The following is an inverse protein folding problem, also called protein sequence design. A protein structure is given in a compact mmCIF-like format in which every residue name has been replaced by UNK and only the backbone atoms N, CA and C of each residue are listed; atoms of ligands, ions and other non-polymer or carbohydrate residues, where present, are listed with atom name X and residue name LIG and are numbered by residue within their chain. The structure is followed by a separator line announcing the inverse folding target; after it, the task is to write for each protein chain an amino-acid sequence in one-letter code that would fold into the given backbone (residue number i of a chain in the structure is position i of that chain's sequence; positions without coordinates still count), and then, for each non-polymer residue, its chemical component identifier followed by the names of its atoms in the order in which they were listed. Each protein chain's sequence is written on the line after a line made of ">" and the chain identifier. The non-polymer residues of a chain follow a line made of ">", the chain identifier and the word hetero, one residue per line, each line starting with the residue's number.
data_IF_131735118705
#
_entry.id   IF_131735118705
#
_cell.length_a   1.000
_cell.length_b   1.000
_cell.length_c   1.000
_cell.angle_alpha   90.00
_cell.angle_beta   90.00
_cell.angle_gamma   90.00
#
_symmetry.space_group_name_H-M   'P 1'
#
loop_
_entity.id
_entity.type
_entity.pdbx_description
1 polymer ?
#
# COMPACT_ATOMS: atom_id res chain seq x y z
N UNK A 1 64.03 -5.84 -3.16
CA UNK A 1 63.98 -5.02 -4.42
C UNK A 1 62.70 -5.31 -5.14
N UNK A 2 61.87 -4.06 -5.54
CA UNK A 2 61.61 -3.21 -6.73
C UNK A 2 60.70 -3.72 -7.16
N UNK A 3 59.48 -3.04 -6.70
CA UNK A 3 58.83 -1.88 -7.36
C UNK A 3 58.13 -2.43 -9.23
N UNK A 4 58.00 -1.34 -9.46
CA UNK A 4 56.50 -0.51 -9.28
C UNK A 4 55.74 -0.69 -10.73
N UNK A 5 54.36 0.22 -10.80
CA UNK A 5 53.71 0.63 -12.27
C UNK A 5 52.44 0.73 -11.19
N UNK A 6 51.81 1.72 -11.26
CA UNK A 6 51.17 3.02 -11.22
C UNK A 6 50.61 3.37 -12.26
N UNK A 7 49.18 2.90 -12.51
CA UNK A 7 48.22 4.07 -13.42
C UNK A 7 46.98 4.14 -11.79
N UNK A 8 46.91 5.03 -11.10
CA UNK A 8 46.86 6.62 -11.43
C UNK A 8 46.56 7.54 -12.10
N UNK A 9 44.94 7.60 -12.52
CA UNK A 9 44.32 8.45 -12.86
C UNK A 9 43.91 9.70 -12.05
N UNK A 10 45.05 10.52 -12.38
CA UNK A 10 45.06 11.85 -12.48
C UNK A 10 43.83 12.88 -12.88
N UNK A 11 42.78 12.77 -11.82
CA UNK A 11 42.63 14.68 -11.33
C UNK A 11 42.40 15.60 -12.42
N UNK A 12 40.99 15.86 -12.14
CA UNK A 12 40.85 17.65 -12.51
C UNK A 12 40.50 18.33 -10.86
N UNK A 13 41.65 18.80 -10.90
CA UNK A 13 41.70 20.20 -10.22
C UNK A 13 40.72 20.60 -9.77
N UNK A 14 39.94 21.04 -8.43
CA UNK A 14 39.49 22.18 -8.09
C UNK A 14 39.47 23.69 -8.34
N UNK A 15 38.83 24.02 -8.47
CA UNK A 15 39.16 25.80 -8.12
C UNK A 15 38.36 26.88 -6.72
N UNK A 16 39.12 26.78 -5.46
CA UNK A 16 38.89 27.32 -4.92
C UNK A 16 37.45 28.02 -4.25
N UNK A 17 37.48 27.15 -3.19
CA UNK A 17 36.54 28.03 -1.78
C UNK A 17 37.65 29.59 -1.68
N UNK A 18 36.78 30.18 -0.89
CA UNK A 18 37.85 31.03 0.23
C UNK A 18 36.98 31.15 1.48
N UNK A 19 37.26 30.94 2.70
CA UNK A 19 37.08 30.84 3.92
C UNK A 19 36.55 32.44 4.64
N UNK A 20 35.83 31.85 5.66
CA UNK A 20 34.98 33.03 6.39
C UNK A 20 35.44 34.19 6.84
N UNK A 21 34.59 35.50 7.32
CA UNK A 21 34.64 36.13 8.32
C UNK A 21 34.19 35.75 9.57
N UNK A 22 34.93 36.04 10.82
CA UNK A 22 34.67 36.01 12.28
C UNK A 22 33.40 36.68 12.63
N UNK A 23 32.20 36.53 13.84
CA UNK A 23 32.14 37.41 14.51
C UNK A 23 32.98 38.46 14.97
N UNK A 24 31.53 39.59 15.92
CA UNK A 24 32.14 40.12 16.52
C UNK A 24 31.45 40.20 17.98
N UNK A 25 32.19 39.61 18.91
CA UNK A 25 31.88 39.97 20.47
C UNK A 25 31.86 41.16 21.35
N UNK A 26 31.25 42.29 21.70
CA UNK A 26 30.70 43.02 22.53
C UNK A 26 30.01 43.80 22.69
N UNK A 27 28.56 44.34 23.93
CA UNK A 27 29.12 44.17 25.37
C UNK A 27 28.47 45.14 25.97
N UNK A 28 27.63 45.02 26.74
CA UNK A 28 26.88 46.01 27.77
C UNK A 28 25.54 46.31 27.65
N UNK A 29 24.82 45.62 28.35
CA UNK A 29 24.50 46.97 29.69
C UNK A 29 23.36 47.94 29.31
N UNK A 30 22.55 47.88 29.70
CA UNK A 30 21.87 49.05 30.63
C UNK A 30 20.49 48.65 31.08
N UNK A 31 20.46 48.63 32.71
CA UNK A 31 20.08 48.69 32.84
C UNK A 31 17.98 49.81 33.18
N UNK A 32 17.86 49.89 33.00
CA UNK A 32 16.39 50.36 33.77
C UNK A 32 15.71 49.90 34.71
N UNK A 33 15.45 49.90 36.02
CA UNK A 33 14.32 49.54 37.14
C UNK A 33 13.39 50.13 37.52
N UNK A 34 12.47 49.35 37.34
CA UNK A 34 10.98 50.52 38.44
C UNK A 34 10.28 51.45 38.11
N UNK A 35 9.16 51.36 38.05
CA UNK A 35 8.44 51.85 38.87
C UNK A 35 6.86 51.09 38.79
N UNK A 36 6.09 50.42 40.04
CA UNK A 36 5.06 49.56 40.36
C UNK A 36 4.04 51.16 40.04
N UNK A 37 2.37 51.04 40.06
CA UNK A 37 1.75 49.94 40.33
C UNK A 37 0.12 50.42 39.96
N UNK A 38 -1.38 49.46 40.43
CA UNK A 38 -1.41 48.69 40.61
C UNK A 38 -2.34 47.61 39.77
N UNK A 39 -2.81 46.08 40.21
CA UNK A 39 -4.18 45.64 39.69
C UNK A 39 -4.87 45.95 40.45
N UNK A 40 -6.46 45.75 39.78
CA UNK A 40 -7.15 44.54 39.75
C UNK A 40 -8.16 44.26 39.07
N UNK A 41 -7.98 42.98 37.97
CA UNK A 41 -9.39 42.69 37.91
C UNK A 41 -9.09 41.10 37.48
N UNK A 42 -8.83 39.70 38.31
CA UNK A 42 -8.98 37.98 37.98
C UNK A 42 -10.26 38.14 37.14
N UNK A 43 -9.46 37.69 35.85
CA UNK A 43 -11.28 36.65 35.13
C UNK A 43 -10.98 35.39 35.85
N UNK A 44 -12.02 35.13 36.34
CA UNK A 44 -12.85 34.28 37.39
C UNK A 44 -12.52 33.15 36.42
N UNK A 45 -12.28 31.76 36.88
CA UNK A 45 -12.36 30.52 36.56
C UNK A 45 -13.71 30.31 36.09
N UNK A 46 -14.26 30.09 35.17
CA UNK A 46 -15.58 29.48 35.09
C UNK A 46 -15.45 28.11 35.91
N UNK A 47 -16.16 28.45 36.86
CA UNK A 47 -16.70 27.07 37.64
C UNK A 47 -17.66 26.04 37.26
N UNK A 48 -17.11 24.52 37.31
CA UNK A 48 -17.14 23.58 36.92
C UNK A 48 -18.98 23.60 37.54
N UNK A 49 -19.83 23.49 35.98
CA UNK A 49 -20.53 23.20 36.03
C UNK A 49 -21.04 21.74 34.53
N UNK A 50 -22.24 21.04 35.45
CA UNK A 50 -22.21 19.85 35.21
C UNK A 50 -22.86 20.06 34.11
N UNK A 51 -22.64 20.87 33.03
CA UNK A 51 -23.25 20.89 32.06
C UNK A 51 -23.41 19.57 31.13
N UNK A 52 -24.48 18.70 30.73
CA UNK A 52 -24.57 17.67 29.64
C UNK A 52 -23.92 18.28 28.35
N UNK A 53 -23.09 18.26 27.48
CA UNK A 53 -23.07 17.93 26.15
C UNK A 53 -24.03 17.72 25.34
N UNK A 54 -24.93 18.60 25.24
CA UNK A 54 -25.87 18.55 24.14
C UNK A 54 -25.22 19.43 23.36
N UNK A 55 -25.28 19.09 21.70
CA UNK A 55 -25.46 19.95 20.46
C UNK A 55 -26.44 20.67 20.29
N UNK A 56 -26.17 22.04 20.07
CA UNK A 56 -27.15 23.16 20.34
C UNK A 56 -27.72 23.39 18.65
N UNK A 57 -28.12 22.65 18.01
CA UNK A 57 -28.52 22.79 16.61
C UNK A 57 -29.35 23.87 16.55
N UNK A 58 -29.46 24.84 17.61
CA UNK A 58 -29.99 25.94 17.01
C UNK A 58 -28.96 27.21 16.73
N UNK A 59 -27.62 27.00 17.41
CA UNK A 59 -26.29 27.53 17.25
C UNK A 59 -26.17 27.20 15.52
N UNK A 60 -26.01 25.71 15.48
CA UNK A 60 -25.26 25.38 14.29
C UNK A 60 -26.14 25.86 12.62
N UNK A 61 -27.77 26.20 13.31
CA UNK A 61 -28.71 26.62 12.00
C UNK A 61 -28.17 28.24 12.70
N UNK A 62 -27.67 28.64 13.09
CA UNK A 62 -27.29 30.05 13.25
C UNK A 62 -26.10 30.30 12.65
N UNK A 63 -25.04 29.56 12.61
CA UNK A 63 -23.89 29.46 12.58
C UNK A 63 -23.40 29.51 10.22
N UNK A 64 -24.85 28.58 9.97
CA UNK A 64 -25.13 28.23 8.58
C UNK A 64 -25.67 29.17 8.02
N UNK A 65 -26.62 30.05 8.64
CA UNK A 65 -27.36 30.79 8.29
C UNK A 65 -26.50 32.23 8.13
N UNK A 66 -25.06 32.40 8.41
CA UNK A 66 -24.41 33.38 8.32
C UNK A 66 -23.53 33.36 7.43
N UNK A 67 -23.61 32.22 7.09
CA UNK A 67 -22.57 32.20 5.64
C UNK A 67 -22.98 32.76 4.31
N UNK A 68 -21.72 34.01 3.74
CA UNK A 68 -22.11 34.45 2.89
C UNK A 68 -22.61 33.97 1.80
N UNK A 69 -23.90 34.37 0.97
CA UNK A 69 -24.01 33.73 -0.28
C UNK A 69 -22.99 33.13 -1.55
N UNK A 70 -22.49 32.08 -1.63
CA UNK A 70 -22.27 31.48 -2.72
C UNK A 70 -22.53 31.58 -3.18
N UNK A 71 -22.09 32.65 -4.77
CA UNK A 71 -22.46 32.61 -6.36
C UNK A 71 -22.29 31.38 -6.84
N UNK A 72 -22.92 30.07 -6.69
CA UNK A 72 -22.75 29.38 -7.10
C UNK A 72 -24.49 29.07 -8.36
N UNK A 73 -23.67 29.13 -9.44
CA UNK A 73 -24.88 28.93 -10.61
C UNK A 73 -24.90 27.43 -10.55
N UNK A 74 -26.19 26.97 -9.98
CA UNK A 74 -26.44 25.64 -9.84
C UNK A 74 -26.35 25.40 -11.32
N UNK A 75 -25.56 23.71 -11.27
CA UNK A 75 -25.83 23.52 -12.91
C UNK A 75 -26.73 21.91 -13.45
N UNK A 76 -27.92 22.51 -12.08
CA UNK A 76 -29.40 21.49 -12.39
C UNK A 76 -29.60 22.63 -13.62
N UNK A 77 -29.25 22.23 -14.93
CA UNK A 77 -30.19 22.73 -16.12
C UNK A 77 -30.41 21.27 -16.78
N UNK A 78 -31.51 20.97 -16.21
CA UNK A 78 -32.13 19.48 -16.91
C UNK A 78 -31.19 18.68 -18.23
N UNK A 79 -30.34 17.75 -18.30
CA UNK A 79 -30.60 16.93 -19.21
C UNK A 79 -31.37 15.76 -19.21
N UNK A 80 -31.88 15.58 -20.31
CA UNK A 80 -32.75 14.04 -20.62
C UNK A 80 -32.36 12.78 -20.43
N UNK A 81 -31.61 12.11 -19.58
CA UNK A 81 -31.50 10.87 -18.97
C UNK A 81 -32.22 10.65 -18.15
N UNK A 82 -32.95 9.12 -18.41
CA UNK A 82 -33.70 8.51 -17.29
C UNK A 82 -33.13 7.72 -15.98
N UNK A 83 -32.04 8.58 -14.99
CA UNK A 83 -31.77 8.87 -13.75
C UNK A 83 -32.69 8.33 -13.19
N UNK A 84 -32.75 7.80 -11.81
CA UNK A 84 -33.79 7.81 -10.94
C UNK A 84 -33.27 9.16 -9.80
N UNK A 85 -34.03 9.82 -9.38
CA UNK A 85 -33.26 10.51 -8.52
C UNK A 85 -32.46 10.65 -7.54
N UNK A 86 -32.70 9.33 -6.86
CA UNK A 86 -31.24 8.71 -6.40
C UNK A 86 -29.96 8.00 -6.82
N UNK A 87 -29.96 8.06 -8.41
CA UNK A 87 -28.56 7.83 -9.13
C UNK A 87 -28.10 8.89 -9.67
N UNK A 88 -28.81 10.33 -9.48
CA UNK A 88 -28.72 11.49 -9.49
C UNK A 88 -27.80 12.23 -8.90
N UNK A 89 -28.49 12.00 -7.18
CA UNK A 89 -27.81 12.07 -6.17
C UNK A 89 -26.71 11.63 -5.69
N UNK A 90 -26.92 10.08 -6.21
CA UNK A 90 -25.24 9.02 -5.94
C UNK A 90 -24.44 10.14 -7.04
N UNK A 91 -24.30 10.27 -8.33
CA UNK A 91 -23.68 10.84 -9.19
C UNK A 91 -23.03 12.53 -9.07
N UNK A 92 -24.23 12.97 -8.30
CA UNK A 92 -23.75 14.39 -7.66
C UNK A 92 -22.88 14.21 -6.10
N UNK A 93 -22.90 12.87 -5.56
CA UNK A 93 -21.91 12.78 -4.50
C UNK A 93 -20.19 13.10 -4.97
N UNK A 94 -20.04 12.82 -6.46
CA UNK A 94 -18.63 12.82 -6.65
C UNK A 94 -18.45 14.73 -7.14
N UNK A 95 -19.34 15.29 -7.21
CA UNK A 95 -19.53 16.89 -7.33
C UNK A 95 -19.32 17.59 -6.50
N UNK A 96 -18.98 16.51 -4.78
CA UNK A 96 -19.02 17.47 -3.59
C UNK A 96 -18.01 18.31 -3.70
N UNK A 97 -17.57 19.26 -2.92
CA UNK A 97 -16.54 19.86 -2.48
C UNK A 97 -15.82 19.34 -1.99
N UNK A 98 -14.27 19.68 -2.71
CA UNK A 98 -13.06 18.71 -1.77
C UNK A 98 -13.08 18.33 -0.59
N UNK A 99 -13.55 19.86 0.34
CA UNK A 99 -13.45 19.65 1.66
C UNK A 99 -14.72 19.05 2.57
N UNK A 100 -16.06 18.54 1.69
CA UNK A 100 -17.13 17.92 2.42
C UNK A 100 -16.78 16.21 1.83
N UNK A 101 -16.12 15.65 0.74
CA UNK A 101 -15.18 14.55 0.92
C UNK A 101 -14.20 14.32 2.27
N UNK A 102 -13.15 15.12 1.92
CA UNK A 102 -12.10 15.12 3.11
C UNK A 102 -12.80 14.79 4.84
N UNK A 103 -13.46 15.62 5.02
CA UNK A 103 -14.38 15.30 6.01
C UNK A 103 -15.20 14.40 6.15
N UNK A 104 -16.20 13.83 5.12
CA UNK A 104 -16.56 12.29 5.43
C UNK A 104 -15.47 11.18 5.64
N UNK A 105 -14.27 11.80 4.62
CA UNK A 105 -13.42 10.26 5.24
C UNK A 105 -12.59 10.62 6.66
N UNK A 106 -12.94 11.48 6.92
CA UNK A 106 -11.91 11.66 8.31
C UNK A 106 -12.75 10.74 9.37
N UNK A 107 -14.12 11.51 9.08
CA UNK A 107 -15.37 11.08 10.34
C UNK A 107 -14.91 9.26 10.13
N UNK A 108 -15.18 9.06 8.59
CA UNK A 108 -15.07 7.19 8.76
C UNK A 108 -13.53 7.03 9.47
N UNK A 109 -12.50 7.30 9.10
CA UNK A 109 -11.56 6.92 9.98
C UNK A 109 -11.18 7.26 10.97
N UNK A 110 -11.84 8.19 11.72
CA UNK A 110 -12.02 8.39 13.25
C UNK A 110 -13.10 7.56 13.98
N UNK A 111 -13.80 7.11 13.01
CA UNK A 111 -15.11 6.02 13.51
C UNK A 111 -14.30 4.98 13.47
N UNK A 112 -13.52 4.20 12.78
CA UNK A 112 -12.67 2.91 12.82
C UNK A 112 -11.57 3.10 13.60
N UNK A 113 -11.33 3.89 13.95
CA UNK A 113 -10.07 4.02 14.91
C UNK A 113 -10.70 3.99 16.79
N UNK A 114 -12.08 4.81 16.75
CA UNK A 114 -12.66 3.99 18.16
C UNK A 114 -13.48 2.91 18.28
N UNK A 115 -13.66 2.11 16.81
CA UNK A 115 -14.11 1.33 16.81
C UNK A 115 -13.17 0.13 17.47
N UNK A 116 -11.50 0.51 16.46
CA UNK A 116 -10.74 -0.41 17.04
C UNK A 116 -10.28 -0.43 18.53
N UNK A 117 -10.09 1.09 19.08
CA UNK A 117 -10.25 1.21 20.13
C UNK A 117 -11.28 0.53 21.14
N UNK A 118 -12.22 0.59 20.46
CA UNK A 118 -13.38 -0.59 21.69
C UNK A 118 -13.26 -1.52 21.50
N UNK A 119 -13.05 -2.36 20.56
CA UNK A 119 -12.78 -4.00 20.39
C UNK A 119 -11.61 -4.09 21.39
N UNK A 120 -10.22 -3.73 21.05
CA UNK A 120 -9.45 -3.89 22.21
C UNK A 120 -9.46 -3.95 23.97
N UNK A 121 -10.54 -2.67 24.12
CA UNK A 121 -10.84 -2.78 25.08
C UNK A 121 -12.08 -3.85 25.63
N UNK A 122 -12.52 -3.96 24.94
CA UNK A 122 -13.78 -5.16 25.39
C UNK A 122 -12.96 -6.65 25.09
N UNK A 123 -12.53 -6.86 24.42
CA UNK A 123 -11.30 -7.76 24.19
C UNK A 123 -10.26 -8.14 25.16
N UNK A 124 -9.69 -6.85 25.65
CA UNK A 124 -8.82 -7.32 26.66
C UNK A 124 -9.52 -7.11 28.30
N UNK A 125 -10.38 -6.94 28.34
CA UNK A 125 -12.16 -6.96 29.65
C UNK A 125 -12.57 -8.59 29.61
N UNK A 126 -12.55 -9.02 28.17
CA UNK A 126 -12.77 -10.55 27.87
C UNK A 126 -11.63 -11.29 28.89
N UNK A 127 -10.51 -11.39 28.64
CA UNK A 127 -9.25 -11.80 29.78
C UNK A 127 -9.47 -11.69 31.26
N UNK A 128 -10.68 -10.87 31.70
CA UNK A 128 -10.81 -11.16 32.88
C UNK A 128 -11.94 -11.64 32.96
N UNK A 129 -12.13 -13.03 33.93
CA UNK A 129 -12.76 -13.80 34.39
C UNK A 129 -13.83 -13.51 35.24
N UNK A 130 -13.77 -11.84 35.55
CA UNK A 130 -14.87 -10.86 36.48
C UNK A 130 -15.02 -10.62 35.78
N UNK A 131 -15.12 -9.92 34.62
CA UNK A 131 -15.97 -8.59 34.49
C UNK A 131 -16.38 -9.10 32.70
N UNK A 132 -16.52 -10.86 32.86
CA UNK A 132 -17.57 -11.65 31.51
C UNK A 132 -18.30 -10.93 31.60
N UNK A 133 -19.38 -10.30 30.99
CA UNK A 133 -20.61 -10.71 30.87
C UNK A 133 -20.83 -11.16 29.19
N UNK A 134 -21.79 -11.48 28.90
CA UNK A 134 -22.10 -11.91 27.69
C UNK A 134 -22.64 -10.99 26.44
N UNK A 135 -20.76 -11.01 25.78
CA UNK A 135 -20.97 -9.82 24.71
C UNK A 135 -20.66 -10.28 23.55
N UNK A 136 -20.39 -11.94 23.03
CA UNK A 136 -20.01 -12.12 21.89
C UNK A 136 -20.63 -11.11 20.79
N UNK A 137 -21.90 -11.20 20.89
CA UNK A 137 -22.73 -10.70 19.39
C UNK A 137 -22.38 -8.62 19.31
N UNK A 138 -21.42 -8.10 20.36
CA UNK A 138 -21.15 -6.87 20.44
C UNK A 138 -19.93 -6.88 19.68
N UNK A 139 -19.10 -7.62 19.88
CA UNK A 139 -17.68 -8.02 19.34
C UNK A 139 -18.20 -8.87 17.95
N UNK A 140 -18.62 -9.22 17.70
CA UNK A 140 -18.79 -9.60 16.57
C UNK A 140 -19.46 -8.62 15.72
N UNK A 141 -20.49 -7.72 16.25
CA UNK A 141 -21.04 -6.50 15.68
C UNK A 141 -19.65 -5.54 14.85
N UNK A 142 -18.99 -5.23 15.59
CA UNK A 142 -18.08 -3.99 15.91
C UNK A 142 -16.77 -4.86 14.56
N UNK A 143 -16.57 -5.94 14.75
CA UNK A 143 -15.73 -6.83 13.56
C UNK A 143 -16.05 -6.91 12.21
N UNK A 144 -17.51 -7.44 12.14
CA UNK A 144 -18.31 -7.10 10.67
C UNK A 144 -18.11 -5.14 10.23
N UNK A 145 -18.35 -4.49 11.29
CA UNK A 145 -18.28 -2.96 10.43
C UNK A 145 -16.93 -2.41 10.32
N UNK A 146 -15.85 -3.21 11.09
CA UNK A 146 -14.31 -3.15 10.94
C UNK A 146 -14.42 -3.70 9.48
N UNK A 147 -14.53 -4.80 9.49
CA UNK A 147 -14.59 -5.27 7.87
C UNK A 147 -14.62 -4.98 7.21
N UNK A 148 -16.34 -3.89 7.23
CA UNK A 148 -16.94 -2.82 6.12
C UNK A 148 -15.88 -1.57 5.81
N UNK A 149 -15.30 -1.14 7.04
CA UNK A 149 -14.01 -0.05 7.03
C UNK A 149 -13.20 -0.25 6.11
N UNK A 150 -12.71 -1.28 6.78
CA UNK A 150 -11.42 -2.08 6.18
C UNK A 150 -11.19 -2.63 4.66
N UNK A 151 -12.45 -2.84 3.74
CA UNK A 151 -12.99 -3.52 2.85
C UNK A 151 -11.40 -4.46 2.77
N UNK A 152 -10.83 -4.59 1.58
CA UNK A 152 -9.70 -5.63 1.34
C UNK A 152 -8.96 -6.08 2.87
N UNK A 153 -8.84 -4.81 3.44
CA UNK A 153 -7.69 -4.88 4.73
C UNK A 153 -7.94 -5.81 5.76
N UNK A 154 -9.09 -6.10 5.64
CA UNK A 154 -10.18 -7.07 7.19
C UNK A 154 -10.03 -8.24 6.45
N UNK A 155 -9.34 -8.77 5.19
CA UNK A 155 -10.09 -10.47 4.91
C UNK A 155 -8.67 -11.16 5.20
N UNK A 156 -9.03 -12.04 6.38
CA UNK A 156 -8.13 -12.72 7.14
C UNK A 156 -7.45 -13.51 5.65
N UNK A 157 -7.90 -14.35 5.04
CA UNK A 157 -7.10 -15.29 3.64
C UNK A 157 -5.79 -14.23 3.44
N UNK A 158 -5.57 -13.24 3.37
CA UNK A 158 -4.19 -12.02 2.83
C UNK A 158 -3.13 -12.14 3.66
N UNK A 159 -3.65 -12.49 4.74
CA UNK A 159 -2.50 -12.99 5.83
C UNK A 159 -1.85 -14.49 6.25
N UNK A 160 -2.56 -15.53 5.21
CA UNK A 160 -2.07 -16.70 5.21
C UNK A 160 -1.14 -17.00 4.53
N UNK A 161 0.24 -17.36 5.18
CA UNK A 161 1.09 -17.75 4.39
C UNK A 161 1.82 -18.59 3.73
N UNK A 162 0.57 -19.16 3.76
CA UNK A 162 0.50 -21.05 2.98
C UNK A 162 -0.46 -20.83 2.50
N UNK A 163 -0.56 -21.51 1.06
CA UNK A 163 -1.89 -21.89 -0.23
C UNK A 163 -2.36 -23.20 0.94
N UNK A 164 -3.56 -22.75 0.73
CA UNK A 164 -4.52 -23.96 1.27
C UNK A 164 -4.24 -25.16 0.52
N UNK A 165 -4.38 -26.36 1.28
CA UNK A 165 -3.78 -27.73 0.37
C UNK A 165 -4.71 -27.71 -0.85
N UNK A 166 -5.90 -27.38 -0.61
CA UNK A 166 -7.14 -27.46 -1.64
C UNK A 166 -6.76 -26.31 -3.44
N UNK A 167 -6.86 -24.89 -2.93
CA UNK A 167 -5.89 -24.22 -3.57
C UNK A 167 -4.58 -24.76 -4.73
N UNK A 168 -3.60 -25.18 -3.55
CA UNK A 168 -2.51 -25.47 -4.18
C UNK A 168 -2.78 -26.85 -5.24
N UNK A 169 -3.60 -27.55 -4.62
CA UNK A 169 -3.54 -28.56 -5.59
C UNK A 169 -4.33 -28.13 -7.23
N UNK A 170 -5.23 -27.60 -7.25
CA UNK A 170 -5.87 -27.13 -8.36
C UNK A 170 -4.72 -26.18 -8.87
N UNK A 171 -4.24 -25.30 -8.58
CA UNK A 171 -2.61 -24.86 -9.25
C UNK A 171 -1.76 -26.01 -9.65
N UNK A 172 -1.48 -27.07 -8.98
CA UNK A 172 -0.80 -28.21 -9.43
C UNK A 172 -1.14 -28.73 -10.78
N UNK A 173 -2.10 -29.10 -10.46
CA UNK A 173 -3.61 -29.90 -12.06
C UNK A 173 -3.55 -28.81 -12.85
N UNK A 174 -3.39 -27.87 -12.73
CA UNK A 174 -3.10 -26.84 -14.05
C UNK A 174 -2.19 -26.67 -14.80
N UNK A 175 -1.14 -26.52 -13.65
CA UNK A 175 0.12 -26.48 -14.59
C UNK A 175 0.70 -27.55 -15.04
N UNK A 176 0.36 -29.14 -14.27
CA UNK A 176 0.34 -29.94 -15.03
C UNK A 176 -0.29 -31.02 -16.15
N UNK A 177 -1.22 -30.06 -16.56
CA UNK A 177 -1.62 -30.37 -18.02
C UNK A 177 -1.26 -29.20 -18.72
N UNK A 178 -0.07 -27.95 -18.71
CA UNK A 178 0.45 -27.51 -19.98
C UNK A 178 1.79 -27.93 -19.63
N UNK A 179 2.39 -28.83 -18.72
CA UNK A 179 3.47 -29.38 -18.52
C UNK A 179 3.42 -30.86 -19.58
N UNK A 180 2.37 -31.61 -19.24
CA UNK A 180 2.44 -32.60 -20.27
C UNK A 180 2.24 -32.42 -22.08
N UNK A 181 1.44 -30.78 -22.32
CA UNK A 181 1.27 -30.82 -23.35
C UNK A 181 2.33 -30.19 -23.90
N UNK A 182 3.54 -29.62 -23.10
CA UNK A 182 4.73 -29.11 -23.54
C UNK A 182 6.24 -30.58 -23.13
N UNK A 183 5.28 -31.61 -22.96
CA UNK A 183 6.18 -32.60 -23.21
C UNK A 183 7.07 -33.26 -24.75
N UNK A 184 7.90 -33.92 -24.26
CA UNK A 184 9.02 -34.52 -25.54
C UNK A 184 8.04 -35.13 -26.61
N UNK A 185 6.84 -35.81 -26.24
CA UNK A 185 5.84 -36.62 -26.91
C UNK A 185 5.35 -35.95 -28.19
N UNK A 186 4.67 -34.25 -28.27
CA UNK A 186 4.22 -33.72 -28.38
C UNK A 186 5.60 -32.88 -29.57
N UNK A 187 5.64 -33.08 -30.88
CA UNK A 187 6.95 -32.15 -31.67
C UNK A 187 6.25 -30.77 -31.68
N UNK A 188 4.79 -30.70 -32.04
CA UNK A 188 4.55 -29.24 -32.16
C UNK A 188 3.80 -28.34 -31.26
N UNK A 189 4.26 -26.80 -30.86
CA UNK A 189 3.90 -26.59 -29.93
C UNK A 189 2.33 -25.81 -29.42
N UNK A 190 1.45 -26.86 -31.01
CA UNK A 190 0.00 -26.56 -31.19
C UNK A 190 -1.09 -27.01 -29.48
N UNK A 191 -0.66 -28.20 -29.34
CA UNK A 191 -1.11 -28.65 -28.10
C UNK A 191 -1.07 -27.76 -26.98
N UNK A 192 0.16 -27.27 -26.52
CA UNK A 192 0.36 -26.10 -25.99
C UNK A 192 -0.41 -24.92 -25.55
N UNK A 193 -0.59 -24.25 -26.60
CA UNK A 193 -1.39 -23.09 -27.72
C UNK A 193 -3.27 -23.61 -27.34
N UNK A 194 -3.52 -24.62 -27.48
CA UNK A 194 -4.59 -25.31 -27.26
C UNK A 194 -5.42 -25.07 -25.76
N UNK A 195 -4.12 -25.90 -24.91
CA UNK A 195 -4.32 -26.06 -23.67
C UNK A 195 -4.72 -24.81 -22.81
N UNK A 196 -3.68 -23.85 -23.13
CA UNK A 196 -3.54 -22.45 -22.32
C UNK A 196 -4.66 -21.53 -22.59
N UNK A 197 -5.08 -21.46 -24.14
CA UNK A 197 -6.32 -20.53 -24.25
C UNK A 197 -7.17 -21.47 -23.91
N UNK A 198 -7.78 -22.59 -23.76
CA UNK A 198 -8.76 -23.31 -22.80
C UNK A 198 -9.19 -22.92 -21.45
N UNK A 199 -7.43 -23.09 -20.86
CA UNK A 199 -7.23 -22.35 -19.23
C UNK A 199 -8.01 -21.24 -19.30
N UNK A 200 -7.59 -19.98 -19.95
CA UNK A 200 -7.20 -18.71 -19.45
C UNK A 200 -8.98 -18.40 -19.88
N UNK A 201 -9.64 -18.95 -21.21
CA UNK A 201 -10.85 -18.90 -21.60
C UNK A 201 -12.10 -19.00 -20.21
N UNK A 202 -11.94 -20.38 -19.37
CA UNK A 202 -12.28 -20.75 -18.40
C UNK A 202 -12.70 -19.81 -17.31
N UNK A 203 -11.47 -19.11 -16.93
CA UNK A 203 -11.38 -18.48 -15.97
C UNK A 203 -12.14 -17.29 -15.45
N UNK A 204 -12.28 -16.69 -14.38
CA UNK A 204 -13.34 -15.36 -14.48
C UNK A 204 -12.47 -14.38 -14.78
N UNK A 205 -12.99 -13.28 -15.27
CA UNK A 205 -12.40 -12.46 -16.20
C UNK A 205 -10.83 -12.10 -16.93
N UNK A 206 -10.75 -13.71 -17.38
CA UNK A 206 -10.07 -13.96 -18.31
C UNK A 206 -8.75 -13.76 -17.44
N UNK A 207 -8.54 -14.18 -16.25
CA UNK A 207 -7.36 -13.84 -15.04
C UNK A 207 -7.34 -15.24 -14.15
N UNK A 208 -5.95 -15.57 -13.86
CA UNK A 208 -5.29 -16.32 -13.16
C UNK A 208 -4.63 -15.69 -11.97
N UNK A 209 -4.89 -15.28 -10.74
CA UNK A 209 -4.66 -14.85 -9.65
C UNK A 209 -4.01 -15.72 -8.76
N UNK A 210 -2.35 -15.58 -8.96
CA UNK A 210 -1.48 -16.26 -7.64
C UNK A 210 -0.73 -16.04 -6.94
N UNK A 211 -1.19 -16.92 -5.59
CA UNK A 211 -0.20 -16.02 -4.22
C UNK A 211 1.45 -16.63 -4.64
N UNK A 212 2.06 -15.48 -4.17
CA UNK A 212 3.48 -15.60 -4.04
C UNK A 212 4.16 -16.77 -2.87
N UNK A 213 2.76 -17.04 -2.14
CA UNK A 213 3.23 -18.12 -1.43
C UNK A 213 3.59 -19.58 -1.98
N UNK A 214 3.19 -20.26 -3.20
CA UNK A 214 3.21 -20.97 -4.14
C UNK A 214 4.79 -21.20 -4.47
N UNK A 215 5.69 -20.30 -4.47
CA UNK A 215 7.18 -19.94 -4.64
C UNK A 215 8.03 -20.94 -3.10
N UNK A 216 7.44 -20.66 -1.99
CA UNK A 216 7.88 -21.16 -0.76
C UNK A 216 7.13 -22.76 -0.49
N UNK A 217 8.07 -23.12 -0.11
CA UNK A 217 7.98 -24.47 0.90
C UNK A 217 7.13 -24.17 1.89
N UNK A 218 6.37 -25.63 2.23
CA UNK A 218 5.65 -25.13 3.15
C UNK A 218 5.82 -25.80 4.90
N UNK A 219 6.22 -24.62 5.21
CA UNK A 219 7.18 -25.01 7.67
C UNK A 219 5.79 -24.84 7.51
N UNK A 220 5.36 -26.18 8.51
CA UNK A 220 4.41 -26.16 9.40
C UNK A 220 4.82 -25.50 10.57
N UNK A 221 4.30 -24.43 11.08
CA UNK A 221 4.43 -23.42 12.58
C UNK A 221 3.11 -24.06 13.04
N UNK A 222 3.87 -25.04 14.62
CA UNK A 222 2.80 -25.21 15.59
C UNK A 222 2.52 -23.22 16.02
N UNK A 223 1.03 -23.39 15.59
CA UNK A 223 0.10 -22.33 16.13
C UNK A 223 -0.62 -23.03 17.68
N UNK A 224 -0.67 -21.92 18.57
CA UNK A 224 -1.23 -22.10 19.64
C UNK A 224 -2.09 -20.60 20.06
N UNK A 225 -3.42 -21.47 20.45
CA UNK A 225 -4.40 -20.72 21.22
C UNK A 225 -3.84 -19.84 22.57
N UNK A 226 -3.24 -19.29 21.92
CA UNK A 226 -3.05 -17.99 23.23
C UNK A 226 -4.31 -17.11 23.68
N UNK A 227 -4.64 -16.12 24.83
CA UNK A 227 -5.45 -15.28 25.18
C UNK A 227 -4.77 -13.98 24.84
N UNK A 228 -5.66 -13.53 24.64
CA UNK A 228 -5.41 -11.86 23.69
C UNK A 228 -4.51 -11.06 24.19
N UNK A 229 -4.35 -10.91 25.85
CA UNK A 229 -3.64 -10.52 26.06
C UNK A 229 -2.19 -10.68 25.93
N UNK A 230 -1.90 -12.34 25.58
CA UNK A 230 -0.85 -12.64 25.20
C UNK A 230 -0.50 -12.51 24.08
N UNK A 231 -1.49 -12.32 22.75
CA UNK A 231 -1.59 -12.00 21.76
C UNK A 231 -0.45 -10.51 21.50
N UNK A 232 -1.15 -9.61 22.86
CA UNK A 232 -1.23 -8.54 22.32
C UNK A 232 0.28 -8.13 22.86
N UNK A 233 1.09 -8.53 23.90
CA UNK A 233 2.44 -9.10 24.31
C UNK A 233 3.51 -9.50 23.59
N UNK A 234 3.17 -10.21 22.27
CA UNK A 234 3.67 -10.83 21.70
C UNK A 234 4.07 -10.09 20.78
N UNK A 235 2.78 -9.39 20.16
CA UNK A 235 2.92 -8.36 19.24
C UNK A 235 4.22 -6.85 19.98
N UNK A 236 4.40 -6.98 21.19
CA UNK A 236 4.87 -5.73 21.47
C UNK A 236 6.45 -6.30 22.57
N UNK A 237 6.68 -7.66 21.90
CA UNK A 237 7.80 -8.20 22.43
C UNK A 237 8.89 -8.08 21.33
N UNK A 238 10.15 -7.20 21.96
CA UNK A 238 11.47 -8.03 21.09
C UNK A 238 11.56 -9.45 20.76
N UNK A 239 11.16 -9.83 20.28
CA UNK A 239 11.90 -11.45 19.66
C UNK A 239 12.79 -11.46 18.77
N UNK A 240 14.01 -12.23 18.50
CA UNK A 240 14.41 -12.22 17.19
C UNK A 240 13.91 -12.66 15.86
N UNK A 241 12.79 -13.53 15.96
CA UNK A 241 12.07 -13.94 14.87
C UNK A 241 10.94 -12.56 14.53
N UNK A 242 10.90 -11.71 15.02
CA UNK A 242 9.67 -10.35 14.45
C UNK A 242 10.07 -10.12 13.32
N UNK A 243 9.79 -10.85 12.24
CA UNK A 243 9.88 -10.52 10.91
C UNK A 243 9.06 -9.01 10.36
N UNK A 244 8.24 -8.79 11.41
CA UNK A 244 7.33 -7.29 11.65
C UNK A 244 8.00 -6.30 11.85
N UNK A 245 8.86 -6.01 12.43
CA UNK A 245 9.67 -4.84 12.77
C UNK A 245 10.18 -3.69 10.99
N UNK A 246 9.87 -2.66 10.98
CA UNK A 246 10.33 -1.59 9.83
C UNK A 246 11.61 -2.18 9.48
N UNK A 247 11.89 -2.77 8.64
CA UNK A 247 13.34 -2.94 8.27
C UNK A 247 14.11 -2.18 7.94
N UNK A 248 15.38 -2.03 8.60
CA UNK A 248 16.04 -1.12 8.37
C UNK A 248 16.99 -1.35 7.52
N UNK A 249 17.31 -0.41 6.31
CA UNK A 249 17.75 -1.02 4.76
C UNK A 249 19.08 -0.75 4.93
N UNK A 250 20.00 -1.69 4.30
CA UNK A 250 21.29 -1.55 4.56
C UNK A 250 21.81 -0.62 3.35
N UNK A 251 22.84 0.17 3.27
CA UNK A 251 23.49 0.91 2.42
C UNK A 251 24.10 0.24 1.24
N UNK A 252 23.92 -1.13 0.86
CA UNK A 252 24.07 -2.18 -0.11
C UNK A 252 22.57 -2.19 -0.76
N UNK A 253 21.58 -2.25 0.00
CA UNK A 253 19.81 -2.14 -0.44
C UNK A 253 19.69 -0.91 -0.64
N UNK A 254 19.67 0.00 -0.61
CA UNK A 254 19.35 1.41 -0.97
C UNK A 254 20.17 1.99 -2.17
N UNK A 255 21.56 1.04 -2.68
CA UNK A 255 22.49 1.84 -3.51
C UNK A 255 22.04 0.54 -4.46
N UNK A 256 20.91 -0.75 -4.25
CA UNK A 256 20.55 -1.28 -6.02
C UNK A 256 18.86 -0.56 -5.88
N UNK A 257 18.34 -0.10 -4.92
CA UNK A 257 17.04 0.56 -4.82
C UNK A 257 17.17 1.68 -5.98
N UNK A 258 17.98 2.92 -5.62
CA UNK A 258 18.71 3.84 -6.20
C UNK A 258 18.96 3.66 -8.01
N UNK A 259 19.37 2.37 -8.35
CA UNK A 259 19.34 2.34 -9.05
C UNK A 259 18.45 1.62 -10.27
N UNK A 260 17.77 1.04 -9.86
CA UNK A 260 16.54 0.08 -10.22
C UNK A 260 15.43 1.27 -10.33
N UNK A 261 15.12 2.13 -9.38
CA UNK A 261 13.67 3.36 -9.68
C UNK A 261 14.59 4.44 -10.41
N UNK A 262 15.81 4.50 -10.78
CA UNK A 262 16.70 5.62 -11.33
C UNK A 262 15.93 5.26 -12.97
N UNK A 263 15.66 4.07 -13.40
CA UNK A 263 14.98 3.55 -14.52
C UNK A 263 13.49 3.23 -14.45
N UNK A 264 12.89 3.72 -13.50
CA UNK A 264 10.92 3.52 -12.92
C UNK A 264 10.88 5.32 -12.98
N UNK A 265 9.16 5.36 -12.81
CA UNK A 265 8.26 6.39 -12.85
C UNK A 265 6.90 5.36 -11.61
N UNK A 266 7.21 6.29 -11.27
CA UNK A 266 5.75 6.00 -9.91
C UNK A 266 4.36 7.38 -10.06
N UNK A 267 3.51 6.33 -9.44
CA UNK A 267 2.26 7.22 -9.08
C UNK A 267 1.44 6.93 -7.96
N UNK A 268 1.98 7.94 -7.39
CA UNK A 268 1.99 8.24 -5.43
C UNK A 268 0.78 8.84 -5.54
N UNK A 269 -0.49 8.48 -5.12
CA UNK A 269 -2.12 8.55 -5.00
C UNK A 269 -2.81 9.08 -6.29
N UNK A 270 -1.90 8.77 -7.40
CA UNK A 270 -2.07 9.22 -8.79
C UNK A 270 -1.51 10.19 -9.22
N UNK A 271 -0.51 10.99 -8.50
CA UNK A 271 0.49 11.59 -8.85
C UNK A 271 2.05 11.32 -9.21
N UNK A 272 2.41 12.09 -10.87
CA UNK A 272 3.40 11.27 -11.18
C UNK A 272 4.72 11.76 -10.79
N UNK A 273 5.91 10.44 -10.25
CA UNK A 273 6.67 10.93 -9.92
C UNK A 273 7.87 10.13 -10.56
N UNK A 274 8.59 10.66 -11.23
CA UNK A 274 9.95 10.45 -12.23
C UNK A 274 11.10 9.95 -11.20
N UNK A 275 11.13 8.65 -11.24
CA UNK A 275 12.79 8.31 -10.59
C UNK A 275 14.36 8.68 -10.92
N UNK A 276 14.18 9.09 -12.49
CA UNK A 276 15.15 9.90 -12.87
C UNK A 276 15.54 11.14 -11.54
N UNK A 277 14.57 11.69 -11.17
CA UNK A 277 14.90 13.16 -10.17
C UNK A 277 15.84 12.55 -8.86
N UNK A 278 16.20 11.19 -9.53
CA UNK A 278 17.15 10.37 -7.83
C UNK A 278 16.43 9.68 -6.97
N UNK A 279 16.87 9.16 -6.21
CA UNK A 279 16.48 8.11 -4.73
C UNK A 279 15.82 9.41 -3.81
N UNK A 280 16.59 9.99 -3.59
CA UNK A 280 16.51 10.72 -2.28
C UNK A 280 15.12 11.64 -2.51
N UNK A 281 14.58 12.33 -4.34
CA UNK A 281 13.82 12.82 -4.38
C UNK A 281 12.50 12.43 -4.14
N UNK A 282 12.49 10.95 -5.25
CA UNK A 282 10.76 9.94 -4.96
C UNK A 282 10.65 9.56 -3.06
N UNK A 283 11.96 9.48 -2.44
CA UNK A 283 11.61 9.26 -1.26
C UNK A 283 10.76 10.57 -0.34
N UNK A 284 11.69 11.63 -0.87
CA UNK A 284 10.84 12.62 -0.73
C UNK A 284 9.32 12.98 -0.45
N UNK A 285 9.14 12.38 -2.00
CA UNK A 285 7.85 12.38 -2.46
C UNK A 285 6.77 11.40 -1.57
N UNK A 286 7.27 10.81 -1.77
CA UNK A 286 6.74 9.49 -0.68
C UNK A 286 6.08 10.17 0.64
N UNK A 287 7.44 10.53 0.78
CA UNK A 287 7.42 11.11 2.46
C UNK A 287 6.18 12.48 2.93
N UNK A 288 6.54 13.26 1.77
CA UNK A 288 5.66 14.38 1.97
C UNK A 288 3.93 13.83 1.55
N UNK A 289 4.06 12.92 0.98
CA UNK A 289 2.17 12.43 0.80
C UNK A 289 1.63 11.41 1.79
N UNK A 290 2.69 10.64 2.49
CA UNK A 290 2.29 9.95 3.87
C UNK A 290 1.85 11.01 4.85
N UNK A 291 2.97 12.31 4.97
CA UNK A 291 2.62 13.53 5.78
C UNK A 291 1.41 14.32 5.51
N UNK A 292 0.95 14.54 4.24
CA UNK A 292 -0.25 14.63 3.61
C UNK A 292 -1.15 14.05 4.20
N UNK A 293 -1.31 12.41 4.08
CA UNK A 293 -2.80 11.68 4.15
C UNK A 293 -2.67 11.33 5.91
N UNK A 294 -1.70 11.76 6.49
CA UNK A 294 -1.81 11.75 7.85
C UNK A 294 -2.69 13.30 8.60
N UNK A 295 -1.94 14.06 8.03
CA UNK A 295 -2.40 15.55 8.24
C UNK A 295 -4.09 15.66 8.05
N UNK A 296 -4.43 15.02 6.70
CA UNK A 296 -5.65 15.35 6.47
C UNK A 296 -6.53 14.83 7.32
N UNK A 297 -6.69 13.68 7.75
CA UNK A 297 -7.05 12.54 8.92
C UNK A 297 -6.90 13.31 10.55
N UNK A 298 -5.73 13.87 10.74
CA UNK A 298 -5.63 14.77 11.80
C UNK A 298 -6.33 16.66 11.72
N UNK A 299 -6.87 16.44 10.40
CA UNK A 299 -7.21 17.77 10.59
C UNK A 299 -6.19 19.07 10.93
N UNK A 300 -5.39 18.64 10.14
CA UNK A 300 -3.98 19.20 10.71
C UNK A 300 -3.52 20.01 9.21
N UNK A 301 -2.03 20.88 8.65
CA UNK A 301 -1.75 20.83 7.69
C UNK A 301 -0.37 20.09 7.92
N UNK A 302 0.34 19.59 6.52
CA UNK A 302 1.43 18.97 6.57
C UNK A 302 2.73 19.51 7.39
N UNK A 303 3.26 20.76 7.16
CA UNK A 303 4.08 21.47 8.05
C UNK A 303 4.28 21.41 9.64
N UNK A 304 2.99 21.37 10.25
CA UNK A 304 2.71 20.98 11.39
C UNK A 304 2.98 19.51 12.34
N UNK A 305 3.11 18.68 10.97
CA UNK A 305 3.56 17.41 11.26
C UNK A 305 4.75 17.62 12.82
N UNK A 306 4.78 16.84 13.70
CA UNK A 306 6.32 16.64 14.53
C UNK A 306 7.12 16.17 13.67
N UNK A 307 8.33 16.74 14.01
CA UNK A 307 9.73 16.09 13.37
C UNK A 307 10.08 14.92 13.49
N UNK A 308 9.56 14.31 15.05
CA UNK A 308 9.72 12.56 15.08
C UNK A 308 8.76 11.92 14.43
N UNK A 309 7.69 12.52 13.94
CA UNK A 309 6.58 11.79 13.12
C UNK A 309 7.57 11.76 11.55
N UNK A 310 7.63 12.84 11.16
CA UNK A 310 8.62 12.94 9.77
C UNK A 310 9.47 11.90 9.58
N UNK A 311 10.86 12.00 10.53
CA UNK A 311 11.60 11.47 10.65
C UNK A 311 11.33 9.47 10.72
N UNK A 312 9.93 9.65 11.20
CA UNK A 312 9.59 7.70 10.93
C UNK A 312 8.94 8.02 9.73
N UNK A 313 8.58 8.73 9.06
CA UNK A 313 7.66 8.64 8.10
C UNK A 313 8.46 8.71 6.37
N UNK A 314 10.14 9.32 6.98
CA UNK A 314 11.22 8.54 6.06
C UNK A 314 11.54 7.38 6.00
N UNK A 315 11.39 6.85 7.16
CA UNK A 315 11.69 5.30 6.94
C UNK A 315 10.75 4.51 6.57
N UNK A 316 9.49 4.55 6.74
CA UNK A 316 7.67 4.17 5.75
C UNK A 316 8.31 4.25 4.51
N UNK A 317 8.74 6.04 4.22
CA UNK A 317 9.15 5.98 2.44
C UNK A 317 9.99 5.01 1.88
N UNK A 318 11.16 4.74 2.44
CA UNK A 318 12.24 4.03 2.17
C UNK A 318 11.54 2.94 2.03
N UNK A 319 10.99 1.84 3.28
CA UNK A 319 10.66 0.86 2.77
C UNK A 319 9.47 0.54 2.18
N UNK A 320 8.47 1.08 1.56
CA UNK A 320 7.64 1.58 0.43
C UNK A 320 8.21 1.59 -0.85
N UNK A 321 9.34 2.24 -0.95
CA UNK A 321 10.42 2.72 -1.82
C UNK A 321 11.22 1.04 -1.86
N UNK A 322 11.42 0.57 -1.85
CA UNK A 322 11.61 -1.07 -1.64
C UNK A 322 11.09 -1.96 -1.90
N UNK A 323 9.93 -2.12 -1.08
CA UNK A 323 8.86 -3.17 -1.76
C UNK A 323 8.64 -3.07 -3.12
N UNK A 324 8.32 -1.20 -3.86
CA UNK A 324 7.53 -1.39 -4.45
C UNK A 324 8.31 -1.68 -6.01
N UNK A 325 9.63 -1.79 -5.48
CA UNK A 325 11.10 -1.64 -7.03
C UNK A 325 10.21 -2.51 -7.81
N UNK A 326 10.64 -2.57 -8.84
CA UNK A 326 10.11 -3.19 -10.24
C UNK A 326 10.79 -4.52 -10.29
N UNK A 327 12.01 -4.79 -9.52
CA UNK A 327 13.14 -6.14 -9.28
C UNK A 327 12.64 -6.58 -8.61
N UNK A 328 11.80 -6.52 -7.18
CA UNK A 328 11.12 -6.95 -6.56
C UNK A 328 9.81 -8.08 -7.23
N UNK A 329 9.35 -6.80 -7.45
CA UNK A 329 7.71 -7.02 -8.42
C UNK A 329 7.94 -7.61 -9.24
N UNK A 330 8.61 -7.83 -10.21
CA UNK A 330 9.40 -8.28 -12.02
C UNK A 330 9.42 -9.43 -11.69
N UNK A 331 10.26 -9.94 -10.39
CA UNK A 331 11.05 -10.82 -10.38
C UNK A 331 9.98 -11.83 -9.79
N UNK A 332 9.06 -11.60 -8.75
CA UNK A 332 8.15 -12.65 -8.26
C UNK A 332 7.24 -12.72 -9.17
N UNK A 333 6.82 -12.06 -10.34
CA UNK A 333 5.87 -12.60 -11.19
C UNK A 333 6.91 -13.20 -12.06
N UNK A 334 7.92 -12.80 -12.57
CA UNK A 334 8.66 -13.94 -13.75
C UNK A 334 9.08 -15.03 -13.13
N UNK A 335 9.47 -15.39 -11.73
CA UNK A 335 9.21 -16.55 -11.56
C UNK A 335 7.98 -17.10 -11.23
N UNK A 336 6.51 -16.80 -10.93
CA UNK A 336 5.64 -17.24 -10.82
C UNK A 336 5.16 -18.04 -12.03
N UNK A 337 5.51 -17.03 -13.22
CA UNK A 337 4.63 -16.94 -14.50
C UNK A 337 5.93 -18.57 -14.75
N UNK A 338 7.24 -18.60 -14.84
CA UNK A 338 8.15 -19.45 -15.11
C UNK A 338 7.61 -20.78 -14.74
N UNK A 339 7.46 -20.84 -13.52
CA UNK A 339 6.71 -21.98 -12.26
C UNK A 339 5.58 -22.46 -13.22
N UNK A 340 4.58 -21.47 -13.55
CA UNK A 340 3.38 -22.28 -14.43
C UNK A 340 3.28 -22.65 -15.55
N UNK A 341 4.44 -21.89 -16.32
CA UNK A 341 4.79 -22.30 -17.70
C UNK A 341 5.68 -23.07 -18.05
N UNK A 342 6.26 -23.84 -17.40
CA UNK A 342 7.77 -24.40 -17.70
C UNK A 342 7.79 -25.46 -16.45
N UNK A 343 8.05 -27.08 -16.97
CA UNK A 343 8.07 -28.57 -17.05
C UNK A 343 9.67 -28.61 -16.01
N UNK A 344 10.82 -27.61 -16.15
CA UNK A 344 12.02 -28.00 -15.98
C UNK A 344 12.57 -28.96 -16.40
N UNK A 345 11.95 -29.49 -17.34
CA UNK A 345 12.51 -31.16 -17.99
C UNK A 345 12.75 -30.89 -19.46
N UNK A 346 12.26 -30.29 -20.48
CA UNK A 346 12.03 -29.33 -21.62
C UNK A 346 12.11 -27.86 -21.82
N UNK A 347 13.02 -27.11 -21.70
CA UNK A 347 13.02 -25.99 -21.91
C UNK A 347 12.71 -25.73 -23.44
N UNK A 348 11.02 -26.18 -23.92
CA UNK A 348 10.36 -25.42 -25.42
C UNK A 348 9.71 -24.23 -25.28
N UNK A 349 9.21 -23.45 -24.61
CA UNK A 349 8.95 -22.39 -24.50
C UNK A 349 10.20 -21.22 -23.63
N UNK A 350 10.46 -20.08 -23.98
CA UNK A 350 10.92 -19.34 -23.45
C UNK A 350 10.24 -17.59 -23.06
N UNK A 351 10.45 -17.57 -21.52
CA UNK A 351 9.65 -16.50 -21.16
C UNK A 351 10.55 -15.26 -21.15
N UNK A 352 10.07 -13.97 -21.86
CA UNK A 352 11.07 -12.68 -22.14
C UNK A 352 10.44 -11.69 -21.55
N UNK A 353 10.73 -10.53 -20.76
CA UNK A 353 10.09 -9.78 -20.31
C UNK A 353 10.52 -8.57 -21.38
N UNK A 354 8.95 -7.79 -21.43
CA UNK A 354 9.16 -6.82 -22.04
C UNK A 354 9.01 -5.39 -21.40
N UNK A 355 9.83 -5.41 -20.63
CA UNK A 355 9.92 -3.82 -19.86
C UNK A 355 9.51 -2.58 -20.27
N UNK A 356 9.92 -2.13 -21.74
CA UNK A 356 9.49 -1.16 -22.38
C UNK A 356 8.16 -0.95 -22.18
N UNK A 357 7.32 -2.34 -22.05
CA UNK A 357 5.34 -2.09 -21.62
C UNK A 357 5.05 -2.14 -20.38
N UNK A 358 5.97 -1.53 -19.18
CA UNK A 358 6.03 -2.17 -18.16
C UNK A 358 5.24 -0.64 -17.79
N UNK A 359 3.98 -0.50 -16.84
CA UNK A 359 3.26 0.32 -16.74
C UNK A 359 3.94 1.86 -15.63
N UNK A 360 4.03 2.59 -15.09
CA UNK A 360 4.24 3.23 -13.67
C UNK A 360 4.38 1.99 -12.12
N UNK A 361 5.05 2.11 -11.92
CA UNK A 361 4.41 1.43 -9.97
C UNK A 361 3.83 2.31 -9.70
N UNK A 362 2.46 1.86 -9.03
CA UNK A 362 1.43 2.66 -8.44
C UNK A 362 1.38 2.56 -6.73
N UNK A 363 1.48 3.56 -6.31
CA UNK A 363 1.81 3.57 -4.72
C UNK A 363 0.30 3.98 -4.44
N UNK A 364 -0.20 3.57 -3.44
CA UNK A 364 -2.15 4.16 -3.17
C UNK A 364 -1.41 4.25 -1.53
N UNK A 365 -2.26 4.80 -1.04
CA UNK A 365 -2.04 5.37 0.64
C UNK A 365 -3.03 6.10 1.34
N UNK A 366 -3.37 5.40 2.39
CA UNK A 366 -4.64 6.08 3.09
C UNK A 366 -4.22 5.43 4.51
N UNK A 367 -5.26 6.08 5.81
CA UNK A 367 -5.20 5.35 7.17
C UNK A 367 -6.40 4.54 7.31
N UNK A 368 -6.40 3.85 8.14
CA UNK A 368 -7.48 2.75 7.92
C UNK A 368 -7.62 1.80 9.41
N UNK A 369 -8.55 1.07 9.38
CA UNK A 369 -8.26 -0.25 9.72
C UNK A 369 -7.54 -1.53 8.94
N UNK A 370 -6.71 -2.32 9.50
CA UNK A 370 -6.50 -3.39 8.66
C UNK A 370 -6.24 -4.58 10.13
N UNK A 371 -6.21 -6.09 9.37
CA UNK A 371 -5.57 -7.20 10.40
C UNK A 371 -3.70 -7.25 10.10
N UNK A 372 -3.73 -7.16 11.64
CA UNK A 372 -2.36 -7.31 11.72
C UNK A 372 -2.50 -8.94 12.16
N UNK A 373 -1.11 -9.88 11.74
CA UNK A 373 -0.99 -11.52 12.07
C UNK A 373 -0.40 -11.44 13.10
N UNK A 374 -0.65 -12.31 14.69
CA UNK A 374 -0.13 -12.16 15.35
C UNK A 374 1.04 -13.52 15.82
N UNK A 375 2.27 -13.36 15.62
CA UNK A 375 3.45 -14.22 16.22
C UNK A 375 2.55 -15.62 17.01
N UNK A 376 2.09 -16.97 16.67
CA UNK A 376 2.23 -17.82 17.19
C UNK A 376 0.69 -18.46 17.34
N UNK A 377 0.03 -17.13 16.66
CA UNK A 377 -1.32 -17.28 17.08
C UNK A 377 -2.15 -17.87 15.66
N UNK A 378 -3.40 -18.32 16.21
CA UNK A 378 -4.80 -18.63 14.92
C UNK A 378 -5.07 -16.92 14.66
N UNK A 379 -5.50 -16.56 15.57
CA UNK A 379 -6.10 -15.22 15.31
C UNK A 379 -5.79 -13.80 14.95
N UNK A 380 -5.99 -13.25 13.94
CA UNK A 380 -5.25 -11.65 13.94
C UNK A 380 -6.20 -11.21 14.66
N UNK A 381 -5.56 -9.74 14.99
CA UNK A 381 -5.85 -9.09 15.67
C UNK A 381 -5.54 -8.24 14.78
N UNK A 382 -6.94 -6.80 14.87
CA UNK A 382 -7.53 -5.52 14.63
C UNK A 382 -6.45 -4.52 14.79
N UNK A 383 -5.58 -3.91 13.94
CA UNK A 383 -4.72 -2.70 14.01
C UNK A 383 -5.05 -1.72 13.37
N UNK A 384 -4.78 -0.35 13.44
CA UNK A 384 -5.36 1.60 12.73
C UNK A 384 -3.84 1.75 12.50
N UNK A 385 -3.99 2.09 11.10
CA UNK A 385 -2.77 3.07 10.81
C UNK A 385 -2.69 3.18 9.23
N UNK A 386 -1.73 3.60 8.97
CA UNK A 386 -1.25 3.83 6.97
C UNK A 386 -0.83 2.48 6.65
N UNK A 387 -1.77 2.43 5.52
CA UNK A 387 -1.51 1.46 4.37
C UNK A 387 -1.45 1.91 3.71
N UNK A 388 -0.47 1.03 2.70
CA UNK A 388 0.29 1.05 1.51
C UNK A 388 -0.14 0.26 0.63
N UNK A 389 -1.05 0.68 -0.72
CA UNK A 389 -1.08 -0.59 -1.55
C UNK A 389 -0.44 -0.43 -2.55
N UNK A 390 0.38 -1.29 -3.05
CA UNK A 390 1.45 -1.40 -4.16
C UNK A 390 1.37 -2.31 -5.46
N UNK A 391 0.83 -1.75 -6.75
CA UNK A 391 0.50 -2.04 -7.84
C UNK A 391 1.67 -2.33 -8.98
N UNK A 392 1.88 -2.73 -9.34
CA UNK A 392 3.21 -3.22 -10.72
C UNK A 392 2.69 -4.04 -11.63
N UNK A 393 2.44 -3.26 -12.82
CA UNK A 393 2.05 -3.92 -14.14
C UNK A 393 3.34 -4.37 -14.37
N UNK A 394 3.69 -5.60 -15.11
CA UNK A 394 4.79 -5.87 -16.12
C UNK A 394 4.28 -6.23 -17.17
N UNK A 395 5.15 -6.92 -18.24
CA UNK A 395 4.29 -7.83 -19.34
C UNK A 395 5.77 -8.44 -19.48
N UNK A 396 5.21 -9.57 -20.51
CA UNK A 396 6.18 -11.04 -21.03
C UNK A 396 5.77 -11.41 -22.04
N UNK A 397 6.73 -11.81 -22.96
CA UNK A 397 6.31 -12.67 -24.03
C UNK A 397 6.75 -14.49 -24.13
N UNK A 398 5.94 -14.47 -24.26
CA UNK A 398 5.64 -16.36 -24.24
C UNK A 398 6.60 -16.95 -25.74
N UNK A 399 7.51 -16.89 -26.20
CA UNK A 399 8.16 -17.23 -26.94
C UNK A 399 8.03 -18.93 -27.17
N UNK A 400 8.89 -19.54 -28.68
CA UNK A 400 8.98 -20.71 -28.90
C UNK A 400 10.85 -20.36 -28.17
N UNK A 401 11.48 -21.56 -27.60
CA UNK A 401 12.75 -22.15 -27.29
C UNK A 401 13.75 -22.34 -28.46
N UNK A 402 12.92 -22.88 -29.39
CA UNK A 402 13.42 -22.69 -30.70
C UNK A 402 14.49 -21.63 -31.60
N UNK A 403 12.87 -20.91 -31.83
CA UNK A 403 12.79 -19.95 -32.65
C UNK A 403 12.51 -18.54 -31.23
N UNK A 404 13.31 -17.87 -30.77
CA UNK A 404 12.75 -17.02 -29.87
C UNK A 404 12.73 -15.32 -30.23
N UNK A 405 12.30 -15.85 -31.70
CA UNK A 405 11.70 -14.45 -32.65
C UNK A 405 10.40 -15.04 -32.95
N UNK A 406 10.35 -15.97 -32.89
CA UNK A 406 8.51 -16.43 -32.86
C UNK A 406 7.86 -16.35 -31.39
N UNK A 407 6.82 -15.52 -31.37
CA UNK A 407 6.19 -14.70 -30.18
C UNK A 407 4.89 -15.88 -30.52
N UNK A 408 4.29 -16.65 -29.25
CA UNK A 408 3.17 -17.04 -29.57
C UNK A 408 2.36 -16.54 -28.65
N UNK A 409 2.75 -15.82 -27.30
CA UNK A 409 1.69 -15.27 -26.82
C UNK A 409 2.22 -13.79 -25.78
N UNK A 410 1.63 -13.42 -25.27
CA UNK A 410 2.03 -12.37 -24.88
C UNK A 410 1.02 -12.02 -23.13
N UNK A 411 1.85 -11.94 -22.08
CA UNK A 411 1.77 -12.29 -20.67
C UNK A 411 1.35 -10.64 -20.10
N UNK A 412 0.54 -10.08 -19.55
CA UNK A 412 0.04 -8.90 -18.64
C UNK A 412 0.12 -9.78 -17.07
N UNK A 413 1.04 -8.67 -16.50
CA UNK A 413 0.98 -9.57 -15.12
C UNK A 413 0.90 -8.24 -14.22
N UNK A 414 -0.51 -8.41 -13.57
CA UNK A 414 0.01 -6.97 -11.96
C UNK A 414 0.24 -7.83 -10.81
N UNK A 415 1.34 -7.02 -10.16
CA UNK A 415 1.45 -7.96 -8.68
C UNK A 415 1.28 -6.44 -7.64
N UNK A 416 0.43 -7.33 -7.01
CA UNK A 416 -0.21 -6.75 -5.56
C UNK A 416 0.54 -7.12 -4.71
N UNK A 417 0.77 -5.92 -3.95
CA UNK A 417 1.43 -6.04 -2.40
C UNK A 417 0.84 -5.13 -1.42
N UNK A 418 0.62 -5.47 -0.28
CA UNK A 418 -0.19 -4.62 0.77
C UNK A 418 1.17 -4.24 1.94
N UNK A 419 1.05 -3.09 2.27
CA UNK A 419 2.33 -2.79 3.70
C UNK A 419 1.31 -1.84 4.63
N UNK A 420 1.51 -2.46 5.91
CA UNK A 420 0.51 -1.57 7.26
C UNK A 420 1.72 -1.55 8.11
N UNK A 421 1.37 0.27 8.16
CA UNK A 421 2.52 0.68 9.32
C UNK A 421 1.54 0.99 10.72
N UNK A 422 1.50 0.95 11.54
CA UNK A 422 0.68 1.06 13.14
C UNK A 422 1.29 2.99 13.58
N UNK A 423 0.27 3.53 13.50
CA UNK A 423 0.44 5.34 13.95
C UNK A 423 0.82 5.23 15.43
N UNK A 424 0.96 4.27 16.19
CA UNK A 424 0.82 4.38 17.70
C UNK A 424 -0.46 5.12 18.14
N UNK A 425 -1.39 5.08 17.51
CA UNK A 425 -2.76 6.38 17.94
C UNK A 425 -3.61 4.66 18.52
N UNK A 426 -3.03 3.63 18.69
CA UNK A 426 -3.40 2.18 20.12
C UNK A 426 -2.86 2.04 20.14
N UNK A 427 -2.48 1.60 22.15
CA UNK A 427 -1.52 1.33 22.93
C UNK A 427 -1.11 -0.15 22.77
N UNK A 428 -1.67 -0.96 21.66
CA UNK A 428 -1.65 -2.16 21.33
C UNK A 428 -0.92 -2.85 20.30
N UNK A 429 -0.13 -1.74 19.38
CA UNK A 429 0.96 -1.89 18.91
C UNK A 429 2.03 -1.15 18.43
N UNK A 430 3.10 -1.24 18.23
CA UNK A 430 4.29 -0.78 18.23
C UNK A 430 4.48 0.29 17.03
N UNK A 431 5.12 1.45 17.15
CA UNK A 431 5.42 2.16 16.12
C UNK A 431 6.39 1.63 15.04
N UNK A 432 7.22 0.73 15.46
CA UNK A 432 8.01 0.26 14.66
C UNK A 432 7.84 -0.73 13.76
N UNK A 433 6.71 -1.51 13.89
CA UNK A 433 6.40 -2.82 12.92
C UNK A 433 5.90 -2.26 11.76
N UNK A 434 5.56 -3.31 10.69
CA UNK A 434 5.39 -2.93 9.69
C UNK A 434 5.15 -4.29 9.13
N UNK A 435 3.57 -4.45 8.76
CA UNK A 435 3.21 -5.31 8.27
C UNK A 435 3.40 -5.31 6.67
N UNK A 436 3.98 -6.31 6.42
CA UNK A 436 4.37 -6.90 4.35
C UNK A 436 3.50 -7.74 4.47
N UNK A 437 2.12 -8.12 3.16
CA UNK A 437 1.49 -9.03 2.85
C UNK A 437 2.42 -9.90 2.40
N UNK A 438 2.03 -10.89 1.56
CA UNK A 438 2.68 -11.76 0.40
C UNK A 438 1.67 -11.23 -0.72
N UNK A 439 2.46 -10.34 -1.51
CA UNK A 439 1.76 -9.94 -3.00
C UNK A 439 1.01 -11.05 -3.52
N UNK A 440 0.05 -10.83 -4.39
CA UNK A 440 -0.47 -12.05 -5.15
C UNK A 440 -0.58 -11.79 -6.61
N UNK A 441 0.15 -11.92 -8.13
CA UNK A 441 0.21 -11.73 -9.19
C UNK A 441 -1.28 -12.51 -9.96
N UNK A 442 -1.80 -11.42 -10.33
CA UNK A 442 -2.80 -11.63 -11.51
C UNK A 442 -2.12 -11.68 -12.74
N UNK A 443 -2.17 -13.01 -13.61
CA UNK A 443 -1.53 -13.30 -15.08
C UNK A 443 -2.77 -12.69 -16.01
N UNK A 444 -3.23 -12.70 -17.14
CA UNK A 444 -3.83 -12.44 -17.84
C UNK A 444 -3.10 -12.43 -19.43
N UNK A 445 -3.74 -13.76 -20.09
CA UNK A 445 -3.14 -13.99 -21.34
C UNK A 445 -3.60 -13.13 -22.26
N UNK A 446 -2.63 -11.78 -23.15
CA UNK A 446 -3.01 -11.07 -24.23
C UNK A 446 -3.28 -12.01 -25.68
N UNK A 447 -4.52 -12.42 -26.01
CA UNK A 447 -4.49 -13.46 -27.11
C UNK A 447 -4.25 -11.82 -28.45
N UNK A 448 -3.61 -12.17 -29.35
CA UNK A 448 -3.23 -11.74 -31.27
C UNK A 448 -5.03 -10.97 -31.40
N UNK A 449 -5.23 -9.96 -31.38
CA UNK A 449 -6.45 -9.44 -32.09
C UNK A 449 -6.64 -9.58 -33.57
N UNK A 450 -7.31 -10.77 -34.17
CA UNK A 450 -7.54 -10.75 -34.87
C UNK A 450 -7.57 -9.95 -36.17
N UNK A 451 -6.83 -9.27 -36.55
CA UNK A 451 -6.75 -7.99 -37.39
C UNK A 451 -7.68 -8.52 -38.89
N UNK A 452 -9.50 -8.16 -38.03
CA UNK A 452 -10.14 -7.88 -39.55
C UNK A 452 -9.77 -7.46 -40.84
N UNK A 453 -9.15 -8.13 -41.48
CA UNK A 453 -8.76 -7.47 -42.68
C UNK A 453 -10.25 -7.23 -43.54
N UNK A 454 -9.68 -5.98 -43.99
CA UNK A 454 -10.95 -5.01 -44.66
C UNK A 454 -11.11 -5.68 -46.03
N UNK A 455 -11.77 -6.15 -46.12
CA UNK A 455 -12.62 -7.03 -47.06
C UNK A 455 -12.42 -6.05 -48.47
N UNK A 456 -12.05 -6.09 -49.20
CA UNK A 456 -11.32 -4.84 -50.83
C UNK A 456 -13.05 -5.02 -51.19
N UNK A 457 -14.18 -4.00 -51.68
CA UNK A 457 -14.87 -4.39 -51.96
C UNK A 457 -14.50 -5.15 -53.42
N UNK A 458 -14.67 -6.03 -54.35
CA UNK A 458 -14.76 -6.02 -55.30
C UNK A 458 -15.84 -5.31 -56.31
N UNK A 459 -15.10 -4.97 -57.28
CA UNK A 459 -15.04 -3.16 -58.42
C UNK A 459 -16.79 -4.14 -58.80
N UNK A 460 -17.56 -3.75 -59.25
CA UNK A 460 -18.54 -3.67 -60.01
C UNK A 460 -18.06 -3.14 -61.39
N UNK A 461 -17.49 -3.48 -62.51
CA UNK A 461 -18.19 -2.58 -63.73
C UNK A 461 -19.07 -3.52 -64.26
#
# INVERSE_FOLDING_TARGET
>A
MTAADEEVWDEWEEDATPSPPQAPTYSNLDSHEAKTQPHPATPELPASDGGKWGFDLSELEHEMSNLPPTVYKSSLSATDASYSAEETLLLAIDGLPMALQAGSERMRTLEALALVARLHVESARGSFVELTQSRQEELENINEELRQLSGEWGYKKLLETTLKVQERQQLEEMAELLHHALSAENEDLTLFQEVIEQLFEGLPEQKLVLSTNWLKESKESEEKETSYLNQVLTICRDAPDNMSRMPTLSEAEIFQDAKDIGRDELLINGERVEGTRGYDAVVDALQRELELVLARQAGKMPEQTPMAVSNALQSVAMAVLHASNRTESGGSSYELLGKFLSNHETDRVLLRPASARASPLEVQMDVGPYLEAVPGSKEPTWAFGLRVKLIAVTWYLVCDAEDPMNELYEVETTFCNRLAFPVGLTPFHPLDTMRKDRGDVAIRLVLPTETLTPTSPRGQE
#
